data_IF_129389221268
#
_entry.id   IF_129389221268
#
_cell.length_a   1.000
_cell.length_b   1.000
_cell.length_c   1.000
_cell.angle_alpha   90.00
_cell.angle_beta   90.00
_cell.angle_gamma   90.00
#
_symmetry.space_group_name_H-M   'P 1'
#
loop_
_entity.id
_entity.type
_entity.pdbx_description
1 polymer ?
#
# COMPACT_ATOMS: atom_id res chain seq x y z
N UNK A 1 4.23 -8.51 7.39
CA UNK A 1 4.30 -7.12 8.28
C UNK A 1 3.99 -5.87 7.72
N UNK A 2 5.40 -5.64 6.90
CA UNK A 2 5.81 -4.40 6.20
C UNK A 2 5.35 -3.65 5.19
N UNK A 3 4.99 -5.29 4.18
CA UNK A 3 3.73 -5.06 3.27
C UNK A 3 2.19 -4.73 2.96
N UNK A 4 2.31 -5.02 4.61
CA UNK A 4 0.93 -5.14 4.68
C UNK A 4 0.44 -3.38 5.07
N UNK A 5 1.24 -3.10 6.17
CA UNK A 5 1.30 -2.01 6.52
C UNK A 5 1.04 -0.71 4.95
N UNK A 6 2.61 -1.27 4.40
CA UNK A 6 2.54 0.03 3.05
C UNK A 6 1.21 0.11 2.23
N UNK A 7 0.55 -1.03 2.27
CA UNK A 7 -0.33 -1.34 1.02
C UNK A 7 -1.32 -0.80 1.36
N UNK A 8 -1.92 -1.00 3.19
CA UNK A 8 -3.36 0.02 3.29
C UNK A 8 -3.18 1.28 3.45
N UNK A 9 -1.55 2.54 3.97
CA UNK A 9 -1.72 3.37 3.65
C UNK A 9 -1.61 3.91 2.59
N UNK A 10 -0.78 2.95 1.04
CA UNK A 10 -1.31 3.10 -0.07
C UNK A 10 -2.89 3.33 -0.96
N UNK A 11 -3.08 1.87 -0.32
CA UNK A 11 -5.23 1.99 -0.56
C UNK A 11 -5.56 3.64 -0.10
N UNK A 12 -5.28 3.65 1.19
CA UNK A 12 -5.86 4.64 1.79
C UNK A 12 -6.07 5.83 1.00
N UNK A 13 -4.54 6.39 0.42
CA UNK A 13 -4.42 7.52 -0.55
C UNK A 13 -5.05 7.69 -1.98
N UNK A 14 -5.31 6.00 -2.30
CA UNK A 14 -5.93 5.74 -3.69
C UNK A 14 -6.78 6.10 -3.16
N UNK A 15 -7.90 5.99 -2.19
CA UNK A 15 -9.25 6.49 -1.85
C UNK A 15 -9.11 7.78 -1.72
N UNK A 16 -8.54 8.35 -0.55
CA UNK A 16 -8.84 10.06 -0.51
C UNK A 16 -8.53 10.80 -2.15
N UNK A 17 -7.84 10.23 -3.12
CA UNK A 17 -7.70 11.26 -4.34
C UNK A 17 -8.66 10.30 -5.58
N UNK A 18 -9.12 9.59 -5.15
CA UNK A 18 -10.15 8.96 -6.02
C UNK A 18 -11.70 9.40 -6.03
N UNK A 19 -11.92 10.12 -4.30
CA UNK A 19 -12.88 11.28 -4.42
C UNK A 19 -12.65 12.89 -4.02
N UNK A 20 -11.74 12.75 -5.54
CA UNK A 20 -11.30 14.54 -5.27
C UNK A 20 -10.99 15.01 -3.76
N UNK A 21 -10.05 14.20 -3.09
CA UNK A 21 -9.64 15.24 -1.96
C UNK A 21 -8.38 15.39 -2.03
N UNK A 22 -8.29 17.18 -1.79
CA UNK A 22 -7.35 17.52 -2.54
C UNK A 22 -6.12 17.83 -0.88
N UNK A 23 -6.25 16.86 0.50
CA UNK A 23 -5.36 17.50 1.14
C UNK A 23 -4.20 16.51 1.05
N UNK A 24 -3.01 17.19 0.77
CA UNK A 24 -1.85 16.93 1.03
C UNK A 24 -1.85 16.11 2.19
N UNK A 25 -1.46 14.42 1.51
CA UNK A 25 -1.30 13.32 2.48
C UNK A 25 0.24 12.88 3.03
N UNK A 26 0.64 12.86 4.25
CA UNK A 26 1.93 12.94 4.51
C UNK A 26 2.27 11.93 3.99
N UNK A 27 3.74 11.82 4.62
CA UNK A 27 5.03 10.89 3.87
C UNK A 27 4.71 9.96 5.48
N UNK A 28 5.33 8.55 5.55
CA UNK A 28 5.61 7.86 6.44
C UNK A 28 6.88 7.32 6.66
N UNK A 29 7.70 7.27 8.20
CA UNK A 29 8.69 6.31 7.72
C UNK A 29 8.36 4.90 8.22
N UNK A 30 9.15 4.16 7.17
CA UNK A 30 8.33 2.52 7.33
C UNK A 30 9.74 2.41 8.25
N UNK A 31 10.50 2.31 8.64
CA UNK A 31 11.54 1.95 10.42
C UNK A 31 10.69 2.36 11.33
N UNK A 32 10.14 3.68 11.34
CA UNK A 32 9.37 3.75 12.84
C UNK A 32 8.13 2.78 12.57
N UNK A 33 7.67 2.72 11.77
CA UNK A 33 6.27 1.54 12.00
C UNK A 33 7.18 0.31 12.37
N UNK A 34 7.99 -0.30 11.30
CA UNK A 34 8.22 -1.72 12.36
C UNK A 34 8.78 -1.79 13.32
N UNK A 35 9.21 -0.62 14.68
CA UNK A 35 9.60 -0.61 15.50
C UNK A 35 8.03 -0.86 16.72
N UNK A 36 7.01 -0.58 15.99
CA UNK A 36 5.77 -0.34 16.53
C UNK A 36 4.85 -1.64 16.32
N UNK A 37 4.72 -2.40 15.08
CA UNK A 37 4.13 -3.09 14.62
C UNK A 37 4.09 -4.66 15.44
N UNK A 38 5.22 -4.86 16.56
CA UNK A 38 5.02 -6.59 17.22
C UNK A 38 5.21 -7.62 16.10
N UNK A 39 5.79 -7.35 14.63
CA UNK A 39 5.90 -8.23 14.37
C UNK A 39 6.36 -9.48 14.82
N UNK A 40 7.39 -9.70 15.33
CA UNK A 40 7.95 -10.75 15.80
C UNK A 40 6.42 -11.66 17.31
N UNK A 41 6.22 -10.78 17.36
CA UNK A 41 4.99 -11.89 18.53
C UNK A 41 3.73 -12.04 17.54
N UNK A 42 3.74 -12.09 16.56
CA UNK A 42 2.51 -12.19 15.37
C UNK A 42 2.81 -14.23 15.13
N UNK A 43 2.33 -14.65 15.05
CA UNK A 43 1.72 -15.98 14.15
C UNK A 43 2.28 -16.10 13.24
N UNK A 44 2.93 -16.58 11.98
CA UNK A 44 3.07 -16.51 10.48
C UNK A 44 1.93 -16.70 10.02
N UNK A 45 0.90 -17.65 10.33
CA UNK A 45 -0.14 -17.70 9.41
C UNK A 45 -1.49 -16.83 9.87
N UNK A 46 -1.05 -16.18 10.84
CA UNK A 46 -1.93 -14.78 11.10
C UNK A 46 -1.69 -14.11 10.17
N UNK A 47 0.09 -13.21 9.97
CA UNK A 47 0.72 -12.38 9.04
C UNK A 47 0.13 -12.67 7.67
N UNK A 48 0.37 -13.89 6.98
CA UNK A 48 -0.21 -14.25 5.74
C UNK A 48 -1.87 -14.16 5.27
N UNK A 49 -2.97 -14.80 6.83
CA UNK A 49 -4.32 -14.67 6.43
C UNK A 49 -4.66 -12.77 6.78
N UNK A 50 -3.92 -12.15 7.16
CA UNK A 50 -4.06 -10.20 7.06
C UNK A 50 -3.49 -9.97 5.65
N UNK A 51 -2.31 -10.02 5.24
CA UNK A 51 -1.91 -10.05 3.75
C UNK A 51 -3.11 -10.16 2.71
N UNK A 52 -3.35 -11.62 2.82
CA UNK A 52 -4.24 -12.11 1.93
C UNK A 52 -5.48 -10.99 2.12
N UNK A 53 -6.27 -10.75 3.24
CA UNK A 53 -7.37 -9.99 3.48
C UNK A 53 -6.95 -8.41 2.65
N UNK A 54 -5.90 -7.80 3.31
CA UNK A 54 -5.63 -6.72 2.93
C UNK A 54 -5.36 -6.94 1.42
N UNK A 55 -4.66 -7.53 0.56
CA UNK A 55 -4.94 -7.69 -0.55
C UNK A 55 -6.08 -7.77 -1.16
N UNK A 56 -7.16 -8.71 -1.28
CA UNK A 56 -8.54 -8.93 -1.88
C UNK A 56 -9.25 -7.56 -1.35
N UNK A 57 -9.10 -6.68 -0.19
CA UNK A 57 -9.54 -5.26 -0.09
C UNK A 57 -8.58 -4.46 -1.19
N UNK A 58 -7.77 -4.08 -1.46
CA UNK A 58 -6.99 -3.29 -2.11
C UNK A 58 -7.33 -3.88 -3.91
N UNK A 59 -7.57 -4.97 -4.16
CA UNK A 59 -8.48 -5.72 -5.42
C UNK A 59 -9.74 -4.62 -5.69
N UNK A 60 -10.55 -5.11 -4.84
CA UNK A 60 -11.95 -4.80 -4.90
C UNK A 60 -12.07 -3.12 -4.90
N UNK A 61 -11.39 -2.34 -3.83
CA UNK A 61 -11.35 -0.82 -3.32
C UNK A 61 -11.10 -0.16 -5.13
N UNK A 62 -9.58 -0.91 -6.17
CA UNK A 62 -9.38 -0.70 -7.27
C UNK A 62 -10.46 -0.71 -8.45
N UNK A 63 -11.24 -2.13 -8.49
CA UNK A 63 -12.52 -2.54 -9.37
C UNK A 63 -13.23 -1.46 -9.37
N UNK A 64 -13.48 -0.67 -8.01
CA UNK A 64 -14.42 -0.09 -7.39
C UNK A 64 -14.44 1.55 -8.60
N UNK A 65 -12.97 2.09 -9.07
CA UNK A 65 -12.86 2.84 -9.45
C UNK A 65 -13.17 3.02 -10.96
N UNK A 66 -13.24 4.14 -11.59
CA UNK A 66 -13.87 4.48 -13.22
C UNK A 66 -12.34 4.81 -13.70
N UNK A 67 -12.67 4.67 -15.06
CA UNK A 67 -11.42 5.52 -15.96
C UNK A 67 -11.10 6.87 -15.29
N UNK A 68 -11.69 7.49 -15.02
CA UNK A 68 -12.24 9.10 -14.46
C UNK A 68 -11.34 9.24 -13.26
N UNK A 69 -12.00 7.96 -12.01
CA UNK A 69 -11.07 7.88 -11.12
C UNK A 69 -9.55 7.65 -10.86
N UNK A 70 -9.44 6.97 -11.49
CA UNK A 70 -8.29 6.54 -12.02
C UNK A 70 -6.74 7.14 -12.60
N UNK A 71 -7.41 8.39 -13.39
CA UNK A 71 -6.98 9.57 -13.48
C UNK A 71 -6.60 10.88 -12.57
N UNK A 72 -7.42 10.72 -11.54
CA UNK A 72 -7.17 11.85 -10.89
C UNK A 72 -6.04 11.95 -10.02
N UNK A 73 -5.11 13.21 -9.93
CA UNK A 73 -4.00 13.65 -9.24
C UNK A 73 -4.30 13.91 -7.64
N UNK A 74 -3.84 14.05 -6.43
CA UNK A 74 -3.28 14.42 -5.87
C UNK A 74 -1.63 14.51 -4.87
N UNK A 75 -2.07 15.15 -3.74
CA UNK A 75 -0.67 14.99 -3.40
C UNK A 75 0.00 13.95 -2.27
N UNK A 76 0.98 13.09 -2.12
CA UNK A 76 1.05 12.52 -1.51
C UNK A 76 2.61 12.42 -1.15
N UNK A 77 3.02 12.36 0.27
CA UNK A 77 4.60 12.78 0.16
C UNK A 77 4.94 13.45 -0.39
N UNK A 78 4.78 14.85 -0.43
CA UNK A 78 5.09 16.26 -1.43
C UNK A 78 5.33 15.72 -2.33
N UNK A 79 4.54 14.74 -3.21
CA UNK A 79 4.82 14.56 -4.81
C UNK A 79 3.33 14.58 -5.12
N UNK A 80 3.49 14.90 -6.58
CA UNK A 80 1.90 14.70 -7.63
C UNK A 80 2.00 13.23 -7.57
N UNK A 81 0.85 12.71 -7.32
CA UNK A 81 0.51 11.46 -7.63
C UNK A 81 -1.06 10.89 -8.28
N UNK A 82 -1.18 9.97 -9.24
CA UNK A 82 -2.33 9.59 -9.20
C UNK A 82 -2.78 8.73 -8.87
N UNK A 83 -3.70 8.09 -8.49
CA UNK A 83 -5.00 6.85 -8.29
C UNK A 83 -4.00 5.90 -8.80
N UNK A 84 -4.26 5.76 -10.55
CA UNK A 84 -3.46 4.94 -11.22
C UNK A 84 -2.22 4.48 -10.30
N UNK A 85 -1.20 5.21 -10.69
CA UNK A 85 0.11 5.18 -10.24
C UNK A 85 0.57 4.83 -8.96
N UNK A 86 -0.60 4.78 -7.54
CA UNK A 86 -0.11 4.30 -6.70
C UNK A 86 -0.67 2.85 -6.70
N UNK A 87 -2.02 2.49 -7.67
CA UNK A 87 -2.12 1.11 -7.88
C UNK A 87 -0.42 0.24 -8.35
N UNK A 88 -0.20 0.98 -9.59
CA UNK A 88 1.30 0.58 -10.07
C UNK A 88 3.02 0.13 -8.94
N UNK A 89 2.79 1.66 -7.87
CA UNK A 89 3.47 1.59 -6.66
C UNK A 89 3.67 0.26 -5.96
N UNK A 90 2.06 -0.26 -5.15
CA UNK A 90 2.11 -0.90 -4.58
C UNK A 90 2.26 -2.30 -4.88
N UNK A 91 2.39 -2.97 -6.39
CA UNK A 91 2.59 -3.77 -7.05
C UNK A 91 3.96 -4.00 -7.32
N UNK A 92 4.71 -2.75 -7.13
CA UNK A 92 6.12 -2.23 -7.51
C UNK A 92 6.83 -2.72 -6.07
N UNK A 93 6.25 -2.27 -4.91
CA UNK A 93 6.76 -2.35 -3.72
C UNK A 93 6.89 -4.16 -3.16
N UNK A 94 5.81 -5.14 -3.86
CA UNK A 94 5.43 -6.06 -3.34
C UNK A 94 6.68 -6.84 -4.31
N UNK A 95 7.58 -6.76 -5.72
CA UNK A 95 7.80 -7.42 -6.45
C UNK A 95 9.17 -7.53 -5.76
N UNK A 96 9.46 -6.14 -5.13
CA UNK A 96 10.80 -5.53 -4.71
C UNK A 96 10.79 -6.68 -3.37
N UNK A 97 9.61 -6.44 -2.78
CA UNK A 97 10.12 -7.08 -1.54
C UNK A 97 10.18 -8.75 -1.51
N UNK A 98 9.89 -8.90 -2.71
CA UNK A 98 9.62 -10.52 -3.03
C UNK A 98 10.91 -11.00 -3.53
N UNK A 99 11.68 -9.94 -3.97
CA UNK A 99 13.09 -10.09 -4.76
C UNK A 99 13.63 -10.27 -3.62
N UNK A 100 14.03 -9.48 -2.91
CA UNK A 100 14.62 -9.59 -1.50
C UNK A 100 15.00 -10.86 -0.94
N UNK A 101 13.46 -11.53 -0.70
CA UNK A 101 13.18 -12.41 -0.25
C UNK A 101 14.07 -13.72 -1.10
N UNK A 102 13.58 -13.56 -2.16
CA UNK A 102 14.31 -14.62 -3.09
C UNK A 102 15.90 -14.91 -3.28
N UNK A 103 16.63 -13.50 -3.11
CA UNK A 103 17.58 -13.53 -3.31
C UNK A 103 18.36 -13.41 -2.14
N UNK A 104 18.01 -13.35 -0.82
CA UNK A 104 18.90 -13.54 0.39
C UNK A 104 18.09 -14.68 1.33
N UNK A 105 17.32 -15.20 1.22
CA UNK A 105 16.56 -16.34 2.25
C UNK A 105 16.43 -17.43 1.53
N UNK A 106 16.02 -17.41 -0.35
CA UNK A 106 16.25 -18.81 -0.73
C UNK A 106 16.86 -19.66 -1.91
#
# INVERSE_FOLDING_TARGET
>A
MHLIDAERIFAYRALRISRSDTTPLPGFDENDYVGMANANDSEFESLLSEFETVREATISLFASFTDIDLLLLGTASNASVSVRAIGYIILGHELHHKNIILERYL
#
